data_IF_466536718497
#
_entry.id   IF_466536718497
#
_cell.length_a   1.000
_cell.length_b   1.000
_cell.length_c   1.000
_cell.angle_alpha   90.00
_cell.angle_beta   90.00
_cell.angle_gamma   90.00
#
_symmetry.space_group_name_H-M   'P 1'
#
loop_
_entity.id
_entity.type
_entity.pdbx_description
1 polymer ?
#
# COMPACT_ATOMS: atom_id res chain seq x y z
N UNK A 1 -17.61 -25.38 0.23
CA UNK A 1 -18.13 -24.60 -0.59
C UNK A 1 -19.43 -24.32 -1.25
N UNK A 2 -20.10 -25.56 -1.01
CA UNK A 2 -21.58 -26.06 -1.60
C UNK A 2 -22.80 -25.14 -1.28
N UNK A 3 -23.12 -24.48 -0.11
CA UNK A 3 -23.82 -24.19 0.08
C UNK A 3 -24.07 -22.77 -0.08
N UNK A 4 -23.52 -21.62 -0.60
CA UNK A 4 -24.06 -20.37 -1.35
C UNK A 4 -24.77 -20.46 -2.65
N UNK A 5 -25.76 -20.57 -2.25
CA UNK A 5 -26.66 -19.90 -3.67
C UNK A 5 -26.87 -18.48 -4.44
N UNK A 6 -25.89 -17.63 -3.78
CA UNK A 6 -26.12 -16.08 -4.33
C UNK A 6 -25.16 -16.14 -5.63
N UNK A 7 -25.24 -15.59 -6.15
CA UNK A 7 -24.68 -14.86 -7.79
C UNK A 7 -23.19 -14.09 -7.31
N UNK A 8 -22.86 -13.58 -5.91
CA UNK A 8 -21.78 -13.16 -5.40
C UNK A 8 -21.38 -14.06 -3.84
N UNK A 9 -20.09 -14.47 -4.24
CA UNK A 9 -19.64 -15.05 -3.60
C UNK A 9 -19.22 -14.51 -1.80
N UNK A 10 -19.27 -14.62 -1.03
CA UNK A 10 -18.78 -14.00 0.53
C UNK A 10 -17.19 -13.59 0.51
N UNK A 11 -16.56 -13.21 1.20
CA UNK A 11 -14.98 -12.64 1.63
C UNK A 11 -14.22 -13.94 1.53
N UNK A 12 -14.20 -14.95 2.37
CA UNK A 12 -13.88 -16.09 2.80
C UNK A 12 -13.99 -17.02 1.08
N UNK A 13 -14.82 -17.28 1.17
CA UNK A 13 -15.14 -17.98 0.25
C UNK A 13 -14.57 -17.91 -1.28
N UNK A 14 -14.82 -15.83 -1.67
CA UNK A 14 -13.93 -16.10 -2.81
C UNK A 14 -12.14 -16.32 -2.68
N UNK A 15 -11.94 -16.07 -1.23
CA UNK A 15 -10.53 -16.59 -0.88
C UNK A 15 -10.02 -17.71 -1.41
N UNK A 16 -11.15 -18.51 -0.49
CA UNK A 16 -10.81 -20.35 -1.05
C UNK A 16 -11.05 -20.57 -2.34
N UNK A 17 -12.14 -20.12 -2.94
CA UNK A 17 -12.03 -20.36 -4.72
C UNK A 17 -10.67 -20.12 -5.66
N UNK A 18 -10.42 -18.47 -5.22
CA UNK A 18 -8.80 -18.25 -5.67
C UNK A 18 -7.46 -18.71 -5.13
N UNK A 19 -7.86 -20.02 -3.44
CA UNK A 19 -6.99 -20.80 -3.63
C UNK A 19 -7.11 -21.90 -4.29
N UNK A 20 -8.02 -22.96 -4.58
CA UNK A 20 -8.25 -23.76 -5.18
C UNK A 20 -8.35 -23.33 -6.51
N UNK A 21 -8.16 -22.67 -7.25
CA UNK A 21 -7.86 -22.07 -8.83
C UNK A 21 -6.36 -22.54 -8.96
N UNK A 22 -5.13 -22.24 -7.55
CA UNK A 22 -3.74 -22.89 -7.84
C UNK A 22 -4.17 -23.77 -7.23
N UNK A 23 -4.62 -24.35 -6.39
CA UNK A 23 -3.98 -25.75 -6.54
C UNK A 23 -5.65 -26.27 -5.85
N UNK A 24 -6.03 -26.89 -6.75
CA UNK A 24 -7.34 -28.22 -6.07
C UNK A 24 -7.55 -28.71 -5.19
N UNK A 25 -6.00 -29.33 -4.22
CA UNK A 25 -6.16 -29.85 -3.41
C UNK A 25 -6.39 -29.01 -1.87
N UNK A 26 -6.61 -27.82 -2.03
CA UNK A 26 -6.58 -26.39 -1.17
C UNK A 26 -7.93 -26.01 -1.02
N UNK A 27 -9.01 -27.13 -0.75
CA UNK A 27 -10.69 -26.93 -0.67
C UNK A 27 -10.67 -27.13 0.80
N UNK A 28 -11.26 -25.88 1.37
CA UNK A 28 -10.97 -25.98 2.98
C UNK A 28 -12.71 -26.81 3.43
N UNK A 29 -12.20 -27.08 4.19
CA UNK A 29 -13.49 -27.84 5.19
C UNK A 29 -14.92 -27.06 5.17
N UNK A 30 -15.58 -28.23 5.67
CA UNK A 30 -16.89 -27.26 6.36
C UNK A 30 -17.06 -26.57 7.38
N UNK A 31 -17.18 -25.55 7.67
CA UNK A 31 -16.75 -24.56 9.06
C UNK A 31 -15.27 -24.16 9.17
N UNK A 32 -14.48 -24.42 8.12
CA UNK A 32 -13.00 -24.11 8.25
C UNK A 32 -12.75 -22.82 8.09
N UNK A 33 -12.46 -21.83 8.82
CA UNK A 33 -12.04 -20.00 9.07
C UNK A 33 -10.85 -19.78 7.61
N UNK A 34 -11.50 -19.57 6.55
CA UNK A 34 -10.07 -18.98 6.00
C UNK A 34 -10.05 -17.81 6.39
N UNK A 35 -8.93 -16.81 6.42
CA UNK A 35 -8.37 -15.59 6.84
C UNK A 35 -8.10 -14.93 5.17
N UNK A 36 -8.47 -13.46 5.70
CA UNK A 36 -8.60 -12.75 4.28
C UNK A 36 -8.48 -11.39 4.89
N UNK A 37 -7.93 -10.44 4.22
CA UNK A 37 -7.51 -9.15 4.53
C UNK A 37 -8.01 -8.08 3.21
N UNK A 38 -8.62 -7.15 3.45
CA UNK A 38 -9.77 -5.98 2.23
C UNK A 38 -7.80 -5.43 1.99
N UNK A 39 -7.27 -5.41 0.71
CA UNK A 39 -6.38 -3.91 -0.06
C UNK A 39 -6.70 -2.74 -0.57
N UNK A 40 -6.25 -2.10 -0.58
CA UNK A 40 -6.32 -0.30 -1.33
C UNK A 40 -6.40 -1.29 -2.75
N UNK A 41 -7.45 -1.57 -3.57
CA UNK A 41 -8.07 -1.39 -5.14
C UNK A 41 -7.96 -0.13 -5.56
N UNK A 42 -8.40 -0.27 -6.91
CA UNK A 42 -9.03 1.39 -7.95
C UNK A 42 -9.89 1.67 -6.73
N UNK A 43 -10.30 2.88 -6.97
CA UNK A 43 -11.78 3.52 -6.36
C UNK A 43 -12.81 3.27 -7.17
N UNK A 44 -12.49 2.26 -8.48
CA UNK A 44 -14.03 1.67 -8.58
C UNK A 44 -14.59 0.25 -8.51
N UNK A 45 -12.90 -0.18 -8.09
CA UNK A 45 -13.49 -1.44 -7.85
C UNK A 45 -14.25 -2.26 -6.76
N UNK A 46 -15.08 -3.46 -7.13
CA UNK A 46 -16.15 -3.69 -6.21
C UNK A 46 -14.83 -4.54 -4.52
N UNK A 47 -15.72 -4.21 -3.30
CA UNK A 47 -14.70 -4.21 -2.21
C UNK A 47 -14.77 -5.94 -2.12
N UNK A 48 -15.39 -6.78 -2.85
CA UNK A 48 -15.41 -8.02 -2.80
C UNK A 48 -13.82 -8.41 -4.07
N UNK A 49 -13.30 -7.49 -4.68
CA UNK A 49 -12.24 -7.77 -5.55
C UNK A 49 -11.11 -7.43 -4.92
N UNK A 50 -11.20 -6.48 -3.96
CA UNK A 50 -10.40 -6.06 -3.13
C UNK A 50 -9.74 -7.16 -2.06
N UNK A 51 -10.27 -8.16 -1.61
CA UNK A 51 -10.10 -9.10 -0.28
C UNK A 51 -9.10 -10.15 -1.13
N UNK A 52 -7.90 -10.24 -0.07
CA UNK A 52 -7.06 -11.22 -0.88
C UNK A 52 -6.12 -12.30 0.35
N UNK A 53 -5.71 -13.74 0.33
CA UNK A 53 -5.38 -13.90 1.73
C UNK A 53 -3.75 -13.41 2.01
N UNK A 54 -3.76 -13.40 3.07
CA UNK A 54 -2.46 -13.20 3.88
C UNK A 54 -1.15 -13.41 3.34
N UNK A 55 -0.82 -14.84 2.95
CA UNK A 55 -0.16 -15.21 2.22
C UNK A 55 0.28 -14.40 0.54
N UNK A 56 -1.20 -13.74 0.04
CA UNK A 56 -1.04 -13.28 -1.23
C UNK A 56 -0.31 -11.67 -0.94
N UNK A 57 -0.48 -11.09 0.33
CA UNK A 57 -0.31 -9.67 0.63
C UNK A 57 1.54 -10.12 0.80
N UNK A 58 2.16 -10.87 1.36
CA UNK A 58 3.09 -11.16 1.85
C UNK A 58 3.86 -11.53 0.72
N UNK A 59 3.52 -11.95 -0.76
CA UNK A 59 4.32 -12.68 -1.70
C UNK A 59 4.29 -10.83 -2.73
N UNK A 60 3.23 -10.14 -2.55
CA UNK A 60 3.35 -9.22 -3.60
C UNK A 60 3.22 -7.72 -2.76
N UNK A 61 4.42 -7.18 -2.76
CA UNK A 61 5.23 -6.13 -2.22
C UNK A 61 4.59 -4.58 -2.17
N UNK A 62 3.68 -4.85 -3.56
CA UNK A 62 2.90 -3.42 -3.91
C UNK A 62 1.59 -3.50 -3.25
N UNK A 63 1.01 -4.76 -2.99
CA UNK A 63 -0.33 -4.73 -2.27
C UNK A 63 -0.19 -4.25 -0.79
N UNK A 64 -1.54 -3.23 -0.63
CA UNK A 64 -1.38 -2.26 0.67
C UNK A 64 -2.47 -2.95 1.26
N UNK A 65 -2.57 -2.93 2.53
CA UNK A 65 -3.99 -2.89 3.14
C UNK A 65 -4.57 -1.96 3.26
N UNK A 66 -6.04 -1.75 3.19
CA UNK A 66 -6.94 -0.73 2.52
C UNK A 66 -7.14 0.41 4.21
N UNK A 67 -6.52 1.05 4.60
CA UNK A 67 -6.49 1.45 6.00
C UNK A 67 -7.80 2.25 6.18
N UNK A 68 -8.44 3.14 4.65
CA UNK A 68 -9.75 3.57 5.07
C UNK A 68 -10.77 2.60 5.46
N UNK A 69 -10.78 1.31 4.41
CA UNK A 69 -11.92 0.76 4.96
C UNK A 69 -12.06 -0.21 6.47
N UNK A 70 -10.59 -0.16 7.06
CA UNK A 70 -10.78 -0.19 8.34
C UNK A 70 -11.19 0.09 9.22
N UNK A 71 -10.16 1.41 8.89
CA UNK A 71 -11.36 3.06 9.80
C UNK A 71 -12.68 3.18 9.79
N UNK A 72 -13.34 3.53 8.92
CA UNK A 72 -14.60 3.76 8.72
C UNK A 72 -15.30 2.82 8.64
N UNK A 73 -15.34 1.30 8.52
CA UNK A 73 -16.15 0.16 8.43
C UNK A 73 -16.16 -0.89 10.02
N UNK A 74 -14.94 -0.41 10.69
CA UNK A 74 -14.31 -1.69 11.82
C UNK A 74 -14.16 -0.50 12.74
N UNK A 75 -13.60 0.53 12.87
CA UNK A 75 -12.95 1.25 13.73
C UNK A 75 -13.88 2.53 14.43
N UNK A 76 -14.16 3.01 13.67
CA UNK A 76 -15.40 4.16 13.74
C UNK A 76 -16.68 3.57 14.35
N UNK A 77 -17.47 2.61 13.28
CA UNK A 77 -18.59 1.95 14.33
C UNK A 77 -18.33 1.42 15.67
N UNK A 78 -17.44 0.83 15.94
CA UNK A 78 -16.44 0.44 17.21
C UNK A 78 -16.59 1.37 18.42
N UNK A 79 -16.06 2.16 18.04
CA UNK A 79 -15.87 3.53 18.95
C UNK A 79 -16.86 4.65 19.52
N UNK A 80 -17.44 4.64 17.79
CA UNK A 80 -19.85 4.95 18.18
C UNK A 80 -20.02 4.84 19.05
N UNK A 81 -20.29 3.38 19.07
CA UNK A 81 -21.38 2.66 19.93
C UNK A 81 -20.50 2.86 21.68
N UNK A 82 -19.13 2.73 21.75
CA UNK A 82 -18.67 3.24 23.14
C UNK A 82 -18.92 4.96 23.50
N UNK A 83 -18.02 5.51 22.64
CA UNK A 83 -18.08 6.99 23.01
C UNK A 83 -18.90 8.16 22.67
N UNK A 84 -20.39 7.79 21.96
CA UNK A 84 -21.51 8.26 22.12
C UNK A 84 -22.29 8.68 23.19
N UNK A 85 -21.68 7.65 24.37
CA UNK A 85 -22.67 7.15 25.95
C UNK A 85 -21.60 8.78 26.22
N UNK A 86 -20.71 9.18 26.19
CA UNK A 86 -19.97 10.56 26.75
C UNK A 86 -20.61 11.88 25.68
N UNK A 87 -21.33 11.35 24.82
CA UNK A 87 -21.49 12.74 23.58
C UNK A 87 -20.23 13.05 22.98
N UNK A 88 -19.42 11.91 22.74
CA UNK A 88 -18.48 12.41 21.52
C UNK A 88 -19.22 11.81 20.25
N UNK A 89 -18.75 12.58 19.25
CA UNK A 89 -18.62 12.37 17.87
C UNK A 89 -17.54 11.56 17.38
N UNK A 90 -17.60 10.78 17.32
CA UNK A 90 -16.08 9.97 16.50
C UNK A 90 -15.94 10.54 15.54
N UNK A 91 -16.50 10.67 14.36
CA UNK A 91 -16.71 11.05 12.96
C UNK A 91 -15.99 12.52 12.67
N UNK A 92 -16.74 13.36 14.16
CA UNK A 92 -15.95 14.84 13.77
C UNK A 92 -15.02 14.63 14.48
N UNK A 93 -14.33 14.01 15.51
CA UNK A 93 -13.30 13.76 16.23
C UNK A 93 -11.92 13.29 14.94
N UNK A 94 -12.13 12.59 14.04
CA UNK A 94 -11.35 12.36 13.33
C UNK A 94 -10.90 12.96 11.76
N UNK A 95 -12.05 13.59 11.72
CA UNK A 95 -12.08 14.85 10.64
C UNK A 95 -11.21 16.18 11.01
N UNK A 96 -11.15 16.19 12.05
CA UNK A 96 -10.16 17.30 13.15
C UNK A 96 -8.53 16.73 13.76
N UNK A 97 -8.44 15.44 13.77
CA UNK A 97 -7.11 14.62 13.64
C UNK A 97 -6.20 15.07 12.84
N UNK A 98 -4.84 15.77 13.37
CA UNK A 98 -3.95 15.72 12.46
C UNK A 98 -3.50 15.00 11.35
N UNK A 99 -3.77 14.68 9.99
CA UNK A 99 -3.26 13.96 9.09
C UNK A 99 -1.69 13.40 9.26
N UNK A 100 -1.31 12.96 10.38
CA UNK A 100 0.05 13.23 10.24
C UNK A 100 0.88 11.92 9.59
N UNK A 101 1.44 12.55 8.20
CA UNK A 101 1.90 11.40 7.31
C UNK A 101 3.20 10.53 7.65
N UNK A 102 2.62 9.45 7.81
CA UNK A 102 3.61 8.53 8.25
C UNK A 102 4.14 7.66 6.49
N UNK A 103 4.73 8.61 6.11
CA UNK A 103 5.55 8.28 5.02
C UNK A 103 7.00 7.52 5.90
N UNK A 104 6.51 6.05 5.85
CA UNK A 104 7.79 5.67 5.92
C UNK A 104 8.29 5.41 4.50
N UNK A 105 9.75 5.18 4.57
CA UNK A 105 10.38 5.60 3.51
C UNK A 105 10.06 4.37 2.41
N UNK A 106 9.68 3.33 3.02
CA UNK A 106 9.39 1.89 2.00
C UNK A 106 7.44 2.39 1.85
N UNK A 107 6.72 3.46 1.89
CA UNK A 107 5.35 3.25 1.31
C UNK A 107 5.78 3.65 -0.15
N UNK A 108 6.81 4.28 -0.30
CA UNK A 108 7.40 5.48 -1.56
C UNK A 108 7.92 4.44 -2.62
N UNK A 109 8.52 3.69 -2.06
CA UNK A 109 9.23 2.75 -2.88
C UNK A 109 9.25 1.83 -3.54
N UNK A 110 7.53 0.97 -2.95
CA UNK A 110 6.74 0.24 -3.41
C UNK A 110 6.05 0.86 -4.86
N UNK A 111 5.92 2.05 -4.94
CA UNK A 111 5.11 2.48 -5.55
C UNK A 111 6.22 3.00 -7.44
N UNK A 112 7.27 3.39 -7.00
CA UNK A 112 8.31 3.56 -7.82
C UNK A 112 8.44 2.26 -9.04
N UNK A 113 8.29 1.08 -8.48
CA UNK A 113 8.49 -0.64 -9.20
C UNK A 113 6.69 -0.69 -9.83
N UNK A 114 5.94 0.19 -10.17
CA UNK A 114 4.29 0.12 -10.55
C UNK A 114 4.86 1.23 -12.27
N UNK A 115 5.37 1.81 -11.92
CA UNK A 115 5.73 2.71 -13.53
C UNK A 115 5.87 1.57 -14.53
N UNK A 116 6.77 0.61 -14.55
CA UNK A 116 7.27 0.05 -15.50
C UNK A 116 6.89 -1.39 -15.81
N UNK A 117 5.28 -2.03 -15.93
CA UNK A 117 4.51 -2.66 -16.11
C UNK A 117 3.29 -2.78 -16.29
N UNK A 118 3.23 -2.09 -17.90
CA UNK A 118 1.77 -1.68 -18.52
C UNK A 118 2.09 -1.41 -19.43
N UNK A 119 2.35 -2.35 -20.39
CA UNK A 119 2.15 -3.12 -21.85
C UNK A 119 1.23 -4.32 -21.91
N UNK A 120 0.14 -3.80 -22.88
CA UNK A 120 -0.28 -4.88 -23.35
C UNK A 120 -1.21 -6.22 -23.26
N UNK A 121 -2.79 -6.47 -23.14
CA UNK A 121 -3.26 -7.51 -23.51
C UNK A 121 -4.75 -6.67 -23.17
N UNK A 122 -5.02 -6.42 -24.46
CA UNK A 122 -7.01 -7.03 -24.74
C UNK A 122 -7.27 -6.37 -26.25
N UNK A 123 -7.26 -7.01 -26.96
CA UNK A 123 -8.30 -7.10 -28.28
C UNK A 123 -8.71 -6.32 -29.06
N UNK A 124 -7.87 -5.80 -30.38
CA UNK A 124 -8.69 -5.70 -31.10
C UNK A 124 -9.18 -7.22 -31.90
N UNK A 125 -10.60 -7.37 -31.59
CA UNK A 125 -11.58 -8.01 -32.53
C UNK A 125 -13.14 -7.20 -32.74
N UNK A 126 -13.09 -6.69 -34.10
CA UNK A 126 -14.65 -6.60 -34.88
C UNK A 126 -16.00 -7.16 -34.07
N UNK A 127 -16.76 -6.34 -34.17
CA UNK A 127 -18.19 -6.64 -34.29
C UNK A 127 -18.99 -5.48 -34.73
N UNK A 128 -19.60 -5.38 -36.33
CA UNK A 128 -20.40 -4.36 -36.31
C UNK A 128 -21.86 -3.95 -35.56
N UNK A 129 -21.91 -3.13 -36.04
CA UNK A 129 -23.15 -2.04 -35.61
C UNK A 129 -24.55 -3.18 -35.83
N UNK A 130 -25.52 -3.39 -35.30
CA UNK A 130 -26.96 -3.43 -35.21
C UNK A 130 -27.64 -2.00 -34.84
N UNK A 131 -28.80 -1.54 -34.90
CA UNK A 131 -29.51 -0.67 -34.71
C UNK A 131 -30.99 -1.10 -34.46
N UNK A 132 -31.43 -0.57 -33.37
CA UNK A 132 -33.31 -0.52 -33.85
C UNK A 132 -33.24 0.55 -32.50
N UNK A 133 -34.63 1.21 -32.39
CA UNK A 133 -34.68 2.72 -32.04
C UNK A 133 -36.11 2.76 -31.09
N UNK A 134 -35.49 4.16 -30.01
CA UNK A 134 -36.78 4.83 -29.85
C UNK A 134 -37.78 4.27 -28.86
N UNK A 135 -39.20 5.40 -27.75
CA UNK A 135 -39.21 6.74 -27.98
C UNK A 135 -39.03 7.53 -26.58
N UNK A 136 -38.34 8.36 -26.49
CA UNK A 136 -38.62 9.76 -26.33
C UNK A 136 -39.45 10.22 -25.37
N UNK A 137 -38.69 11.75 -24.49
CA UNK A 137 -38.83 12.33 -23.27
C UNK A 137 -38.89 13.69 -24.00
N UNK A 138 -39.99 14.83 -23.50
CA UNK A 138 -39.95 16.11 -23.48
C UNK A 138 -38.99 16.97 -22.78
N UNK A 139 -37.93 17.90 -23.65
CA UNK A 139 -37.72 18.66 -22.94
C UNK A 139 -38.60 20.24 -22.16
N UNK A 140 -38.14 20.18 -21.39
CA UNK A 140 -38.11 21.72 -20.50
C UNK A 140 -36.65 22.67 -20.08
N UNK A 141 -36.56 23.85 -20.31
CA UNK A 141 -35.13 24.38 -19.96
C UNK A 141 -35.52 25.31 -19.05
N UNK A 142 -34.81 24.52 -18.09
CA UNK A 142 -34.53 25.81 -16.81
C UNK A 142 -32.89 26.73 -17.24
N UNK A 143 -33.10 28.28 -17.24
CA UNK A 143 -31.87 29.23 -17.32
C UNK A 143 -31.18 28.74 -15.84
N UNK A 144 -29.82 29.03 -16.03
CA UNK A 144 -28.78 28.93 -15.48
C UNK A 144 -28.28 29.57 -14.12
N UNK A 145 -28.08 28.96 -12.70
CA UNK A 145 -27.34 29.38 -12.11
C UNK A 145 -25.94 28.83 -12.06
N UNK A 146 -25.08 29.66 -12.51
CA UNK A 146 -23.81 28.87 -12.59
C UNK A 146 -23.27 28.81 -10.93
N UNK A 147 -23.18 27.52 -11.05
CA UNK A 147 -22.29 26.69 -9.45
C UNK A 147 -20.92 25.94 -9.72
N UNK A 148 -20.10 26.38 -10.10
CA UNK A 148 -18.87 25.22 -10.07
C UNK A 148 -18.91 24.33 -9.22
N UNK A 149 -19.58 23.41 -9.05
CA UNK A 149 -19.23 21.88 -7.97
C UNK A 149 -18.23 20.79 -8.68
N UNK A 150 -17.00 21.47 -8.56
CA UNK A 150 -15.97 20.88 -8.56
C UNK A 150 -16.66 19.39 -7.36
N UNK A 151 -17.36 18.54 -7.93
CA UNK A 151 -17.09 17.28 -7.07
C UNK A 151 -16.20 16.98 -6.89
N UNK A 152 -15.55 17.46 -5.48
CA UNK A 152 -13.98 17.00 -4.84
C UNK A 152 -14.22 15.78 -4.72
N UNK A 153 -14.11 14.82 -5.06
CA UNK A 153 -13.72 13.53 -4.78
C UNK A 153 -12.99 13.54 -3.51
N UNK A 154 -13.37 12.98 -2.52
CA UNK A 154 -12.84 13.07 -0.96
C UNK A 154 -11.63 12.32 -1.50
N UNK A 155 -10.17 13.02 -1.11
CA UNK A 155 -9.02 12.39 -1.02
C UNK A 155 -9.26 11.32 0.12
N UNK A 156 -8.99 10.08 -0.33
CA UNK A 156 -8.93 8.85 0.42
C UNK A 156 -7.57 8.92 1.01
N UNK A 157 -7.01 8.51 2.39
CA UNK A 157 -6.48 8.33 3.03
C UNK A 157 -5.07 7.97 2.22
N UNK A 158 -5.28 7.10 1.20
CA UNK A 158 -4.40 6.83 0.44
C UNK A 158 -3.81 8.16 -0.57
N UNK A 159 -4.20 9.13 -1.15
CA UNK A 159 -4.20 10.22 -1.67
C UNK A 159 -2.87 10.86 -0.84
N UNK A 160 -3.16 10.66 0.77
CA UNK A 160 -2.11 11.65 1.82
C UNK A 160 -0.95 10.26 1.68
N UNK A 161 -1.23 9.28 2.11
CA UNK A 161 0.12 8.55 1.94
C UNK A 161 0.68 7.98 0.86
N UNK A 162 0.42 8.86 -0.50
CA UNK A 162 1.68 8.86 -1.21
C UNK A 162 1.72 9.79 -1.47
N UNK A 163 2.39 11.09 -0.81
CA UNK A 163 3.01 12.01 -0.54
C UNK A 163 4.33 11.41 -0.23
N UNK A 164 5.14 12.04 -1.51
CA UNK A 164 6.59 12.28 -0.95
C UNK A 164 7.10 12.84 0.35
N UNK A 165 7.78 12.58 0.80
CA UNK A 165 7.97 13.27 2.12
C UNK A 165 9.41 13.45 2.69
N UNK A 166 10.27 14.32 3.55
CA UNK A 166 11.36 14.26 3.95
C UNK A 166 11.53 12.82 5.10
N UNK A 167 12.58 12.40 4.91
CA UNK A 167 12.67 10.65 5.42
C UNK A 167 12.96 11.57 7.32
N UNK A 168 13.65 12.75 7.05
CA UNK A 168 13.94 13.22 8.66
C UNK A 168 12.72 14.37 9.30
N UNK A 169 12.30 15.29 8.39
CA UNK A 169 11.00 15.96 9.19
C UNK A 169 9.75 15.18 9.16
N UNK A 170 9.90 14.76 7.85
CA UNK A 170 8.15 13.82 7.30
C UNK A 170 7.72 14.87 6.63
N UNK A 171 7.89 15.68 6.47
CA UNK A 171 6.95 17.06 5.84
C UNK A 171 6.81 16.51 4.38
N UNK A 172 5.64 16.80 3.81
CA UNK A 172 5.47 16.46 2.29
C UNK A 172 6.65 17.58 1.77
N UNK A 173 7.25 16.76 0.59
CA UNK A 173 8.35 17.66 -0.28
C UNK A 173 6.95 17.92 -1.87
N UNK A 174 7.29 18.76 -2.20
CA UNK A 174 6.18 19.22 -3.48
C UNK A 174 6.61 18.24 -4.45
N UNK A 175 5.60 17.51 -5.21
CA UNK A 175 5.82 17.09 -6.51
C UNK A 175 6.58 17.02 -7.34
N UNK A 176 8.02 16.13 -7.54
CA UNK A 176 9.26 16.74 -8.72
C UNK A 176 7.88 16.69 -9.82
N UNK A 177 8.25 17.98 -10.85
CA UNK A 177 7.50 17.93 -11.73
C UNK A 177 8.05 17.24 -12.53
N UNK A 178 7.45 15.71 -13.55
CA UNK A 178 8.36 15.00 -14.73
C UNK A 178 9.09 15.77 -15.33
N UNK A 179 10.24 16.20 -15.45
CA UNK A 179 11.25 17.26 -16.43
C UNK A 179 10.84 17.23 -17.41
N UNK A 180 10.69 18.28 -18.35
CA UNK A 180 10.55 18.59 -20.08
C UNK A 180 11.65 17.82 -20.53
N UNK A 181 12.84 17.52 -19.65
CA UNK A 181 14.15 17.13 -20.26
C UNK A 181 14.35 16.23 -21.32
N UNK A 182 13.38 15.45 -21.59
CA UNK A 182 13.59 13.77 -21.84
C UNK A 182 14.31 14.31 -23.75
N UNK A 183 14.37 15.10 -24.07
CA UNK A 183 14.84 15.60 -25.10
C UNK A 183 15.88 16.83 -25.42
N UNK A 184 16.95 17.05 -24.29
CA UNK A 184 17.64 17.87 -24.28
C UNK A 184 19.59 17.38 -24.04
N UNK A 185 19.87 16.39 -24.70
CA UNK A 185 21.05 15.98 -24.57
C UNK A 185 21.83 16.81 -23.91
N UNK A 186 22.14 18.12 -23.72
CA UNK A 186 23.31 18.69 -23.21
C UNK A 186 22.58 20.07 -22.03
N UNK A 187 21.76 19.74 -21.37
CA UNK A 187 21.43 19.64 -20.57
C UNK A 187 21.86 19.17 -18.89
N UNK A 188 22.99 18.69 -18.81
CA UNK A 188 23.72 17.80 -17.73
C UNK A 188 23.62 19.32 -16.29
N UNK A 189 22.54 19.66 -15.81
CA UNK A 189 22.43 20.15 -14.32
C UNK A 189 22.47 18.86 -13.68
N UNK A 190 23.17 18.95 -12.94
CA UNK A 190 23.25 17.63 -11.74
C UNK A 190 21.99 17.30 -11.24
N UNK A 191 20.62 17.05 -11.71
CA UNK A 191 20.15 16.54 -11.02
C UNK A 191 20.40 14.82 -10.21
N UNK A 192 19.87 14.60 -9.04
CA UNK A 192 20.92 13.70 -8.28
C UNK A 192 20.07 12.04 -9.01
N UNK A 193 20.62 11.42 -8.59
CA UNK A 193 19.93 10.01 -9.47
C UNK A 193 18.77 9.75 -9.15
N UNK A 194 17.86 9.28 -9.84
CA UNK A 194 16.45 8.52 -9.24
C UNK A 194 17.24 7.42 -8.13
N UNK A 195 17.11 7.65 -7.07
CA UNK A 195 17.28 6.31 -5.59
C UNK A 195 18.15 7.27 -4.86
N UNK A 196 18.63 8.24 -4.85
CA UNK A 196 19.86 8.42 -4.01
C UNK A 196 19.06 9.31 -2.58
N UNK A 197 19.76 8.78 -1.39
CA UNK A 197 18.98 9.55 -0.06
C UNK A 197 18.76 11.17 0.02
N UNK A 198 19.92 11.70 -0.56
CA UNK A 198 19.71 12.97 -0.16
C UNK A 198 18.37 13.80 -1.58
N UNK A 199 18.17 13.54 -2.41
CA UNK A 199 16.88 13.61 -3.14
C UNK A 199 15.50 12.82 -2.23
N UNK A 200 15.79 12.65 -1.19
CA UNK A 200 14.66 12.52 -0.42
C UNK A 200 14.87 13.30 1.11
N UNK A 201 15.62 14.42 0.84
CA UNK A 201 15.44 15.57 2.00
C UNK A 201 14.92 16.55 1.62
N UNK A 202 14.33 17.72 2.43
CA UNK A 202 13.59 18.69 2.29
C UNK A 202 15.10 19.80 1.92
N UNK A 203 14.58 20.99 1.61
CA UNK A 203 15.65 22.05 1.91
C UNK A 203 16.54 22.61 2.87
N UNK A 204 15.77 22.47 4.05
CA UNK A 204 15.69 22.65 5.37
C UNK A 204 16.87 21.29 6.02
N UNK A 205 16.19 20.60 5.31
CA UNK A 205 17.38 18.91 6.29
C UNK A 205 18.28 18.88 5.09
N UNK A 206 18.24 19.03 3.89
CA UNK A 206 19.50 19.14 3.19
C UNK A 206 20.87 20.31 3.31
N UNK A 207 20.99 21.10 4.81
CA UNK A 207 21.76 22.15 5.01
C UNK A 207 22.53 21.69 5.56
N UNK A 208 22.46 20.94 6.21
CA UNK A 208 23.56 20.10 7.58
C UNK A 208 23.71 18.50 6.88
N UNK A 209 24.10 18.55 6.00
CA UNK A 209 24.41 16.88 5.40
C UNK A 209 24.91 16.21 6.80
N UNK A 210 25.53 16.24 7.88
CA UNK A 210 26.35 15.18 8.43
C UNK A 210 25.22 15.28 9.35
N UNK A 211 24.81 16.20 10.49
CA UNK A 211 23.43 15.81 11.14
C UNK A 211 22.44 14.76 10.18
N UNK A 212 21.91 15.14 9.24
CA UNK A 212 21.17 14.84 8.75
C UNK A 212 21.65 13.12 8.40
N UNK A 213 22.90 12.94 7.70
CA UNK A 213 23.68 11.27 7.88
C UNK A 213 23.23 10.89 9.41
N UNK A 214 23.61 11.69 10.73
CA UNK A 214 23.70 10.62 11.81
C UNK A 214 21.99 10.33 12.37
N UNK A 215 21.30 11.04 12.12
CA UNK A 215 19.57 10.77 12.02
C UNK A 215 19.41 9.69 10.78
N UNK A 216 19.78 10.12 10.16
CA UNK A 216 19.49 8.64 9.06
C UNK A 216 20.10 7.11 9.42
N UNK A 217 21.53 7.25 10.00
CA UNK A 217 22.25 6.36 10.25
C UNK A 217 21.46 5.91 12.14
N UNK A 218 21.14 6.85 12.95
CA UNK A 218 20.35 5.76 13.74
C UNK A 218 19.20 5.37 13.71
N UNK A 219 18.31 5.52 13.15
CA UNK A 219 17.13 5.42 11.90
C UNK A 219 17.27 3.71 11.20
N UNK A 220 18.58 3.51 10.98
CA UNK A 220 18.61 2.57 10.05
C UNK A 220 19.30 1.41 11.08
N UNK A 221 19.74 1.88 12.41
CA UNK A 221 20.83 1.47 13.24
C UNK A 221 19.19 0.79 13.99
N UNK A 222 18.31 1.43 14.56
CA UNK A 222 17.20 1.02 15.14
C UNK A 222 16.30 -0.06 14.09
N UNK A 223 16.21 -0.20 13.21
CA UNK A 223 15.83 -1.05 12.29
C UNK A 223 16.20 -2.48 11.77
N UNK A 224 17.68 -2.03 11.87
CA UNK A 224 18.72 -3.42 11.58
C UNK A 224 19.02 -4.17 13.30
N UNK A 225 18.77 -3.22 13.96
CA UNK A 225 18.71 -3.87 15.39
C UNK A 225 17.39 -4.76 15.82
N UNK A 226 16.22 -3.89 15.82
CA UNK A 226 14.95 -4.53 15.31
C UNK A 226 14.77 -5.53 14.72
N UNK A 227 15.94 -5.84 13.30
CA UNK A 227 15.66 -6.98 12.62
C UNK A 227 16.23 -7.91 13.23
N UNK A 228 17.56 -7.69 13.74
CA UNK A 228 18.26 -9.00 14.59
C UNK A 228 17.47 -9.51 16.01
N UNK A 229 16.82 -8.75 16.65
CA UNK A 229 15.90 -8.87 17.54
C UNK A 229 15.03 -10.38 16.81
N UNK A 230 13.99 -9.93 15.92
CA UNK A 230 13.70 -10.17 15.18
C UNK A 230 13.96 -12.23 14.69
N UNK A 231 15.23 -12.20 14.09
CA UNK A 231 15.65 -13.23 13.24
C UNK A 231 16.04 -13.81 15.06
N UNK A 232 16.69 -13.43 15.68
CA UNK A 232 17.10 -14.11 16.93
C UNK A 232 16.23 -15.00 17.63
N UNK A 233 14.68 -14.22 17.96
CA UNK A 233 13.51 -14.63 18.61
C UNK A 233 13.07 -16.21 17.00
N UNK A 234 13.06 -15.95 16.29
CA UNK A 234 12.99 -17.18 15.16
C UNK A 234 14.09 -18.01 15.14
N UNK A 235 15.35 -17.90 15.81
CA UNK A 235 16.44 -18.58 15.60
C UNK A 235 16.28 -19.54 16.79
N UNK A 236 15.83 -18.91 18.12
CA UNK A 236 15.75 -19.47 19.19
C UNK A 236 14.25 -20.42 19.30
N UNK A 237 13.10 -20.34 18.56
CA UNK A 237 11.99 -20.70 18.10
C UNK A 237 12.29 -22.15 17.09
N UNK A 238 12.87 -21.83 16.39
CA UNK A 238 13.22 -23.20 14.98
C UNK A 238 14.48 -24.46 16.09
N UNK A 239 15.15 -23.41 17.04
CA UNK A 239 16.12 -24.44 17.73
C UNK A 239 17.05 -24.95 16.49
N UNK A 240 18.21 -26.05 17.43
CA UNK A 240 18.90 -26.36 16.74
C UNK A 240 20.31 -26.35 15.56
N UNK A 241 21.41 -26.84 15.31
CA UNK A 241 22.48 -26.45 14.52
C UNK A 241 22.22 -25.70 12.87
N UNK A 242 21.10 -25.54 12.57
CA UNK A 242 20.75 -25.07 11.09
C UNK A 242 19.60 -23.95 11.42
N UNK A 243 19.32 -23.56 12.44
CA UNK A 243 18.22 -22.08 12.79
C UNK A 243 19.18 -21.19 12.38
N UNK A 244 20.36 -20.69 12.03
CA UNK A 244 20.88 -19.65 11.16
C UNK A 244 20.70 -20.20 9.67
N UNK A 245 20.61 -21.09 8.96
CA UNK A 245 20.38 -21.93 7.32
C UNK A 245 19.08 -21.68 7.13
N UNK A 246 17.81 -22.13 8.48
CA UNK A 246 16.48 -22.43 7.63
C UNK A 246 15.84 -20.69 7.80
N UNK A 247 16.80 -19.86 8.95
CA UNK A 247 16.25 -18.11 8.50
C UNK A 247 16.75 -17.61 7.39
N UNK A 248 18.25 -18.04 7.11
CA UNK A 248 18.98 -17.21 5.90
C UNK A 248 17.76 -17.93 4.57
N UNK A 249 17.68 -19.19 4.58
CA UNK A 249 16.48 -19.16 3.02
C UNK A 249 15.25 -19.55 3.42
N UNK A 250 14.66 -18.21 4.52
CA UNK A 250 13.17 -17.75 4.42
C UNK A 250 12.26 -18.53 5.06
N UNK A 251 12.60 -20.16 5.44
CA UNK A 251 11.85 -21.40 4.82
C UNK A 251 10.80 -21.44 5.84
N UNK A 252 10.64 -20.33 6.64
CA UNK A 252 9.57 -20.22 8.10
C UNK A 252 8.54 -19.12 7.93
N UNK A 253 7.34 -19.95 7.23
CA UNK A 253 6.44 -19.31 6.46
C UNK A 253 5.02 -19.46 7.60
N UNK A 254 4.84 -19.90 8.82
CA UNK A 254 4.13 -19.69 9.70
C UNK A 254 3.02 -18.58 9.94
N UNK A 255 1.99 -18.29 8.76
CA UNK A 255 1.08 -17.13 9.21
C UNK A 255 0.48 -17.02 10.13
N UNK A 256 0.15 -17.76 11.31
CA UNK A 256 0.15 -17.74 12.99
C UNK A 256 1.01 -16.84 13.96
N UNK A 257 2.05 -17.12 13.34
CA UNK A 257 3.68 -16.27 13.87
C UNK A 257 3.41 -14.97 13.99
N UNK A 258 3.11 -14.23 14.95
CA UNK A 258 3.17 -12.68 15.00
C UNK A 258 4.63 -12.42 14.32
N UNK A 259 5.60 -12.84 14.82
CA UNK A 259 7.11 -12.75 14.43
C UNK A 259 7.48 -12.85 12.81
N UNK A 260 6.53 -13.61 12.42
CA UNK A 260 6.65 -13.68 11.09
C UNK A 260 6.20 -12.53 10.54
N UNK A 261 5.31 -12.08 10.60
CA UNK A 261 4.92 -10.89 9.91
C UNK A 261 5.95 -9.54 10.24
N UNK A 262 6.10 -9.20 11.60
CA UNK A 262 7.48 -8.28 12.16
C UNK A 262 8.66 -8.64 11.12
N UNK A 263 9.08 -9.90 11.48
CA UNK A 263 10.65 -10.14 10.59
C UNK A 263 10.31 -9.91 8.90
N UNK A 264 9.03 -10.72 8.26
CA UNK A 264 9.16 -10.30 6.85
C UNK A 264 9.20 -8.49 6.38
N UNK A 265 8.09 -7.65 7.35
CA UNK A 265 8.05 -6.28 7.34
C UNK A 265 9.70 -5.59 7.66
N UNK A 266 10.31 -5.91 8.64
CA UNK A 266 11.86 -5.51 9.16
C UNK A 266 12.66 -5.81 7.94
N UNK A 267 12.54 -6.79 7.60
CA UNK A 267 13.30 -7.23 6.19
C UNK A 267 13.18 -6.48 5.36
N UNK A 268 12.17 -6.36 4.54
CA UNK A 268 11.77 -5.29 3.58
C UNK A 268 12.33 -3.72 3.75
N UNK A 269 12.54 -3.56 5.23
CA UNK A 269 12.65 -2.19 5.55
C UNK A 269 14.16 -1.75 5.46
N UNK A 270 15.05 -2.85 5.82
CA UNK A 270 16.56 -3.48 5.95
C UNK A 270 16.94 -2.93 4.40
N UNK A 271 16.37 -4.14 3.65
CA UNK A 271 16.70 -3.99 2.47
C UNK A 271 15.95 -3.06 1.41
N UNK A 272 14.91 -2.33 1.80
CA UNK A 272 14.97 -0.58 0.74
C UNK A 272 15.74 0.46 1.37
N UNK A 273 16.54 0.42 2.50
CA UNK A 273 17.52 1.66 3.12
C UNK A 273 19.26 1.19 2.52
N UNK A 274 18.89 -0.25 2.38
CA UNK A 274 20.48 -0.98 1.84
C UNK A 274 20.63 -0.41 0.48
N UNK A 275 19.78 -0.56 -0.20
CA UNK A 275 19.40 0.56 -1.78
C UNK A 275 19.79 1.82 -2.05
N UNK A 276 18.75 2.72 -0.63
CA UNK A 276 19.03 3.97 -0.78
C UNK A 276 20.94 4.43 -0.67
N UNK A 277 21.10 3.48 0.15
CA UNK A 277 22.90 4.00 0.75
C UNK A 277 23.59 3.18 -0.40
N UNK A 278 23.52 1.89 -1.06
CA UNK A 278 24.48 1.33 -1.98
C UNK A 278 24.42 2.74 -3.32
N UNK A 279 23.52 3.15 -3.40
CA UNK A 279 23.75 4.48 -4.61
C UNK A 279 24.17 5.62 -4.61
N UNK A 280 24.64 5.72 -3.26
CA UNK A 280 25.71 6.49 -2.64
C UNK A 280 27.14 7.11 -3.09
N UNK A 281 27.54 5.67 -3.40
CA UNK A 281 28.91 5.30 -3.41
C UNK A 281 29.79 5.63 -5.07
N UNK A 282 28.85 6.58 -5.57
CA UNK A 282 29.33 6.70 -7.06
C UNK A 282 29.63 7.77 -7.24
N UNK A 283 30.03 8.81 -6.07
CA UNK A 283 30.29 10.14 -5.99
C UNK A 283 31.51 10.22 -5.29
#
# INVERSE_FOLDING_TARGET
MHTYSGRTLPAHAKVAADGMMRDPQTEPEHGERVPYLVVSGSSRSRLIDQVVSPGALLARPHLRPNFQYYIDKQLVPALDRILSLVGVDVRAWLGDMPRRLRSSIYDEFLSDQSDSDGGDEANRSHSCSNRIPGPEQQDVPFHGIAADKRIGHSRTLDHFYHKRCCILCRRTMPAVAPSPDRMNPLARTATAKPGHWASRLCGDCSVDKAAAMARIGLVHMNISHSLRNALNKCAACVGGPRAEALLAADLCDCLDCPNMFQRVTLSRRSAAWARLACNADDD
#
